data_IF_373067017125
#
_entry.id   IF_373067017125
#
_cell.length_a   1.000
_cell.length_b   1.000
_cell.length_c   1.000
_cell.angle_alpha   90.00
_cell.angle_beta   90.00
_cell.angle_gamma   90.00
#
_symmetry.space_group_name_H-M   'P 1'
#
loop_
_entity.id
_entity.type
_entity.pdbx_description
1 polymer ?
#
# COMPACT_ATOMS: atom_id res chain seq x y z
N UNK A 1 -4.19 -8.36 -9.99
CA UNK A 1 -5.39 -7.34 -9.00
C UNK A 1 -6.01 -7.14 -9.28
N UNK A 2 -6.87 -7.94 -10.66
CA UNK A 2 -8.08 -7.69 -11.39
C UNK A 2 -9.18 -8.92 -10.32
N UNK A 3 -8.25 -10.56 -10.03
CA UNK A 3 -9.34 -10.85 -9.33
C UNK A 3 -9.52 -11.30 -8.05
N UNK A 4 -8.67 -10.00 -7.04
CA UNK A 4 -9.19 -9.53 -5.92
C UNK A 4 -10.10 -8.85 -6.03
N UNK A 5 -10.20 -7.70 -6.83
CA UNK A 5 -11.32 -6.60 -6.98
C UNK A 5 -12.72 -7.56 -6.79
N UNK A 6 -12.62 -8.09 -8.15
CA UNK A 6 -13.59 -9.28 -8.46
C UNK A 6 -14.36 -10.26 -7.71
N UNK A 7 -13.04 -10.64 -6.39
CA UNK A 7 -14.04 -11.70 -5.25
C UNK A 7 -14.36 -10.94 -4.21
N UNK A 8 -13.44 -9.64 -3.90
CA UNK A 8 -13.60 -8.95 -2.64
C UNK A 8 -13.16 -9.56 -1.27
N UNK A 9 -12.22 -10.93 -1.48
CA UNK A 9 -11.70 -12.22 -0.90
C UNK A 9 -10.66 -12.11 -0.69
N UNK A 10 -9.86 -12.78 0.16
CA UNK A 10 -8.23 -12.90 -0.05
C UNK A 10 -8.18 -14.15 -0.32
N UNK A 11 -8.77 -14.85 -0.36
CA UNK A 11 -8.49 -16.85 -0.59
C UNK A 11 -8.39 -16.96 -2.46
N UNK A 12 -6.62 -17.34 -2.18
CA UNK A 12 -6.61 -17.74 -3.18
C UNK A 12 -7.06 -18.86 -4.49
N UNK A 13 -8.29 -19.74 -3.97
CA UNK A 13 -8.93 -20.54 -4.59
C UNK A 13 -9.93 -19.31 -4.85
N UNK A 14 -10.44 -18.75 -4.31
CA UNK A 14 -11.94 -17.83 -5.16
C UNK A 14 -11.28 -17.02 -6.77
N UNK A 15 -9.65 -16.69 -6.46
CA UNK A 15 -9.19 -15.81 -7.29
C UNK A 15 -9.01 -16.84 -8.40
N UNK A 16 -8.83 -18.02 -8.75
CA UNK A 16 -8.81 -19.01 -9.85
C UNK A 16 -9.55 -18.56 -11.13
N UNK A 17 -11.00 -18.09 -11.00
CA UNK A 17 -12.15 -18.27 -11.74
C UNK A 17 -11.54 -16.83 -12.42
N UNK A 18 -10.99 -15.69 -12.10
CA UNK A 18 -10.69 -14.24 -12.48
C UNK A 18 -9.37 -13.77 -13.04
N UNK A 19 -8.42 -15.06 -12.61
CA UNK A 19 -6.99 -15.01 -13.36
C UNK A 19 -6.87 -15.23 -14.73
N UNK A 20 -6.52 -14.29 -15.49
CA UNK A 20 -6.38 -14.63 -17.15
C UNK A 20 -5.03 -15.37 -17.31
N UNK A 21 -5.80 -16.87 -17.09
CA UNK A 21 -4.30 -18.26 -17.27
C UNK A 21 -5.39 -19.07 -18.42
N UNK A 22 -4.56 -19.61 -19.30
CA UNK A 22 -4.82 -20.39 -20.66
C UNK A 22 -4.48 -22.62 -19.24
N UNK A 23 -4.52 -22.11 -17.87
CA UNK A 23 -4.64 -23.71 -17.34
C UNK A 23 -5.82 -24.35 -17.14
N UNK A 24 -5.60 -25.27 -17.52
CA UNK A 24 -7.07 -26.24 -17.24
C UNK A 24 -7.62 -26.90 -15.61
N UNK A 25 -6.67 -26.52 -14.70
CA UNK A 25 -6.20 -27.29 -13.65
C UNK A 25 -6.60 -26.40 -12.25
N UNK A 26 -7.47 -25.85 -11.61
CA UNK A 26 -7.54 -24.91 -10.60
C UNK A 26 -6.57 -24.64 -9.45
N UNK A 27 -6.00 -26.45 -9.32
CA UNK A 27 -4.65 -26.40 -8.87
C UNK A 27 -3.42 -25.43 -9.22
N UNK A 28 -3.23 -25.82 -10.34
CA UNK A 28 -1.75 -25.50 -10.71
C UNK A 28 -1.96 -23.73 -11.22
N UNK A 29 -3.17 -23.35 -11.57
CA UNK A 29 -3.51 -21.68 -11.27
C UNK A 29 -2.87 -21.30 -10.03
N UNK A 30 -3.67 -22.41 -8.97
CA UNK A 30 -3.53 -21.81 -7.26
C UNK A 30 -1.65 -22.03 -7.09
N UNK A 31 -1.07 -22.97 -7.40
CA UNK A 31 0.46 -23.09 -6.99
C UNK A 31 1.04 -22.02 -8.08
N UNK A 32 0.76 -21.55 -8.74
CA UNK A 32 1.17 -21.02 -9.66
C UNK A 32 0.70 -19.37 -9.31
N UNK A 33 0.09 -18.79 -8.74
CA UNK A 33 0.15 -17.87 -7.86
C UNK A 33 0.54 -17.49 -6.54
N UNK A 34 0.78 -18.55 -5.77
CA UNK A 34 1.56 -18.98 -4.47
C UNK A 34 2.57 -18.74 -4.78
N UNK A 35 3.52 -19.10 -5.74
CA UNK A 35 4.83 -19.13 -6.54
C UNK A 35 5.41 -17.67 -6.84
N UNK A 36 3.99 -16.90 -7.51
CA UNK A 36 4.65 -15.33 -7.84
C UNK A 36 4.49 -14.77 -6.55
N UNK A 37 3.51 -15.06 -5.10
CA UNK A 37 3.12 -14.20 -4.68
C UNK A 37 4.08 -14.47 -3.39
N UNK A 38 4.68 -15.60 -3.14
CA UNK A 38 6.07 -15.99 -2.12
C UNK A 38 7.76 -15.33 -3.00
N UNK A 39 7.62 -14.98 -4.10
CA UNK A 39 8.68 -14.94 -4.99
C UNK A 39 9.64 -13.79 -4.32
N UNK A 40 10.66 -13.93 -3.29
CA UNK A 40 11.33 -12.80 -3.01
C UNK A 40 12.03 -12.06 -3.84
N UNK A 41 12.41 -11.76 -4.90
CA UNK A 41 12.81 -11.56 -6.29
C UNK A 41 11.63 -10.31 -6.46
N UNK A 42 10.80 -10.56 -6.27
CA UNK A 42 9.49 -9.68 -6.57
C UNK A 42 9.37 -8.23 -5.64
N UNK A 43 10.05 -7.02 -5.94
CA UNK A 43 10.53 -5.75 -5.42
C UNK A 43 8.68 -5.33 -5.28
N UNK A 44 8.41 -5.27 -4.30
CA UNK A 44 6.92 -4.77 -4.22
C UNK A 44 6.93 -3.11 -4.35
N UNK A 45 7.91 -2.59 -3.98
CA UNK A 45 8.31 -1.16 -3.90
C UNK A 45 8.52 -0.84 -5.57
N UNK A 46 9.10 -1.20 -6.74
CA UNK A 46 9.37 -1.14 -7.61
C UNK A 46 7.89 -1.63 -7.98
N UNK A 47 7.04 -2.54 -8.39
CA UNK A 47 6.02 -2.57 -8.78
C UNK A 47 4.89 -1.78 -8.62
N UNK A 48 4.70 -1.18 -7.57
CA UNK A 48 3.85 -0.23 -7.04
C UNK A 48 4.15 0.94 -7.30
N UNK A 49 5.42 1.77 -7.67
CA UNK A 49 6.03 2.78 -8.02
C UNK A 49 5.06 3.59 -9.01
N UNK A 50 5.60 3.00 -10.23
CA UNK A 50 5.02 3.65 -11.40
C UNK A 50 3.00 3.27 -11.48
N UNK A 51 2.46 2.53 -10.50
CA UNK A 51 1.04 2.42 -10.11
C UNK A 51 0.61 3.77 -9.60
N UNK A 52 1.71 4.71 -8.27
CA UNK A 52 1.23 5.60 -7.40
C UNK A 52 1.65 6.83 -8.40
N UNK A 53 2.57 6.78 -9.34
CA UNK A 53 3.26 7.64 -10.03
C UNK A 53 2.35 8.21 -11.19
N UNK A 54 1.54 7.00 -11.91
CA UNK A 54 0.29 7.37 -12.92
C UNK A 54 -0.89 8.14 -11.44
N UNK A 55 -0.53 7.51 -10.57
CA UNK A 55 -2.11 8.10 -10.02
C UNK A 55 -2.08 9.21 -9.57
N UNK A 56 -0.71 9.77 -8.96
CA UNK A 56 -0.48 11.36 -8.92
C UNK A 56 0.02 11.90 -9.92
N UNK A 57 -0.10 11.18 -11.26
CA UNK A 57 0.27 12.25 -12.22
C UNK A 57 -1.13 13.26 -12.77
N UNK A 58 -2.23 12.57 -12.59
CA UNK A 58 -3.76 12.80 -12.93
C UNK A 58 -4.04 14.10 -12.39
N UNK A 59 -3.46 14.30 -10.75
CA UNK A 59 -3.71 15.11 -9.52
C UNK A 59 -4.04 16.23 -10.30
N UNK A 60 -5.09 17.06 -10.09
CA UNK A 60 -5.12 18.46 -10.48
C UNK A 60 -5.60 19.33 -9.50
N UNK A 61 -5.97 18.62 -8.16
CA UNK A 61 -6.34 19.70 -7.05
C UNK A 61 -5.24 19.90 -6.30
N UNK A 62 -5.31 20.96 -5.57
CA UNK A 62 -4.21 22.01 -5.04
C UNK A 62 -4.09 21.27 -3.24
N UNK A 63 -5.16 20.20 -2.88
CA UNK A 63 -4.91 19.65 -1.94
C UNK A 63 -4.20 18.26 -1.91
N UNK A 64 -3.59 17.77 -0.88
CA UNK A 64 -3.42 16.36 -1.03
C UNK A 64 -3.63 15.67 0.80
N UNK A 65 -4.69 14.47 0.42
CA UNK A 65 -5.42 14.29 1.83
C UNK A 65 -4.16 13.06 1.82
N UNK A 66 -3.78 13.05 3.55
CA UNK A 66 -2.19 12.34 3.75
C UNK A 66 -3.28 11.57 4.38
N UNK A 67 -3.43 9.85 5.07
CA UNK A 67 -4.18 9.25 6.03
C UNK A 67 -2.90 8.14 6.54
N UNK A 68 -2.77 8.76 8.01
CA UNK A 68 -1.57 7.96 8.70
C UNK A 68 -2.51 6.42 9.42
N UNK A 69 -2.20 5.54 9.43
CA UNK A 69 -2.71 4.52 9.67
C UNK A 69 -1.71 3.32 10.50
N UNK A 70 -2.00 3.18 11.62
CA UNK A 70 -1.21 2.18 12.82
C UNK A 70 -2.17 0.84 12.94
N UNK A 71 -0.93 0.27 12.92
CA UNK A 71 -1.79 -0.98 12.98
C UNK A 71 -0.93 -1.99 14.23
N UNK A 72 -1.34 -2.44 15.39
CA UNK A 72 -0.34 -3.25 15.86
C UNK A 72 -0.51 -4.38 16.26
N UNK A 73 0.53 -5.47 15.95
CA UNK A 73 0.76 -7.00 15.70
C UNK A 73 1.35 -7.35 16.81
N UNK A 74 0.54 -8.56 17.70
CA UNK A 74 1.26 -9.20 18.37
C UNK A 74 1.38 -8.65 19.99
N UNK A 75 1.56 -6.96 19.88
CA UNK A 75 1.45 -5.96 21.20
C UNK A 75 2.81 -5.96 20.50
N UNK A 76 3.65 -6.17 20.06
CA UNK A 76 5.35 -6.58 19.97
C UNK A 76 6.00 -5.47 18.66
N UNK A 77 4.51 -5.65 17.85
CA UNK A 77 4.94 -4.59 16.31
C UNK A 77 3.91 -3.44 15.91
N UNK A 78 4.48 -2.56 15.62
CA UNK A 78 3.42 -1.34 15.27
C UNK A 78 3.73 -1.51 13.41
N UNK A 79 2.81 -1.64 13.10
CA UNK A 79 2.97 -1.31 11.10
C UNK A 79 2.07 0.04 11.07
N UNK A 80 3.19 0.56 10.56
CA UNK A 80 2.77 1.79 10.54
C UNK A 80 2.63 2.26 8.90
N UNK A 81 1.87 2.85 8.56
CA UNK A 81 1.03 3.25 6.83
C UNK A 81 1.09 4.30 6.79
N UNK A 82 1.56 5.09 5.79
CA UNK A 82 0.90 6.57 5.34
C UNK A 82 0.82 5.80 3.98
N UNK A 83 -0.34 6.30 3.91
CA UNK A 83 -1.58 6.75 2.56
C UNK A 83 -2.10 7.69 1.75
N UNK A 84 -1.59 8.16 0.49
CA UNK A 84 -2.15 9.59 0.08
C UNK A 84 -4.01 8.75 -0.41
N UNK A 85 -5.07 9.77 0.59
CA UNK A 85 -6.25 9.40 -0.19
C UNK A 85 -6.94 10.01 -1.74
N UNK A 86 -6.44 9.09 -2.52
CA UNK A 86 -7.65 9.42 -3.86
C UNK A 86 -8.42 9.00 -3.91
N UNK A 87 -9.46 9.68 -4.70
CA UNK A 87 -10.84 9.52 -5.52
C UNK A 87 -11.30 8.45 -4.36
N UNK A 88 -11.74 9.18 -2.87
CA UNK A 88 -12.04 7.56 -2.41
C UNK A 88 -10.88 6.85 -1.76
N UNK A 89 -10.14 6.42 -1.79
CA UNK A 89 -9.28 5.32 -1.95
C UNK A 89 -7.98 5.71 -1.20
N UNK A 90 -7.75 4.91 -0.33
CA UNK A 90 -6.13 4.88 0.16
C UNK A 90 -4.70 3.93 -0.46
N UNK A 91 -4.21 5.37 -1.04
CA UNK A 91 -2.90 4.56 -2.06
C UNK A 91 -1.70 4.50 -1.40
N UNK A 92 -0.98 3.39 -1.00
CA UNK A 92 -0.05 3.29 0.08
C UNK A 92 1.01 3.92 0.04
N UNK A 93 1.48 4.84 0.01
CA UNK A 93 3.08 5.37 -0.26
C UNK A 93 4.00 4.77 0.51
N UNK A 94 4.00 4.48 1.58
CA UNK A 94 4.68 3.54 2.52
C UNK A 94 3.95 2.77 3.37
N UNK A 95 5.08 1.61 4.04
CA UNK A 95 4.79 0.68 5.05
C UNK A 95 6.22 0.63 5.65
N UNK A 96 6.03 0.55 7.09
CA UNK A 96 7.08 0.34 7.64
C UNK A 96 6.63 -0.40 9.09
N UNK A 97 6.79 -1.85 9.57
CA UNK A 97 7.60 -2.60 10.75
C UNK A 97 8.06 -1.62 11.99
N UNK A 98 7.65 -1.68 12.53
CA UNK A 98 8.72 -0.79 13.59
C UNK A 98 8.26 -1.69 15.09
N UNK A 99 9.38 -2.39 16.01
CA UNK A 99 9.58 -2.85 17.07
C UNK A 99 8.73 -1.96 18.08
N UNK A 100 8.13 -2.66 18.67
CA UNK A 100 7.68 -1.16 20.10
C UNK A 100 8.52 -1.82 21.23
N UNK A 101 9.44 -0.83 20.81
CA UNK A 101 10.17 -0.78 21.81
C UNK A 101 9.89 -0.08 23.67
N UNK A 102 8.83 -0.81 24.27
CA UNK A 102 8.70 -0.07 26.14
C UNK A 102 8.02 0.94 26.45
N UNK A 103 8.39 2.23 25.27
CA UNK A 103 7.84 3.79 25.94
C UNK A 103 6.53 3.82 24.85
N UNK A 104 6.54 3.43 23.91
CA UNK A 104 5.48 4.05 23.03
C UNK A 104 4.00 3.72 22.93
N UNK A 105 3.40 3.05 24.12
CA UNK A 105 2.13 2.39 24.25
C UNK A 105 1.08 3.33 24.17
N UNK A 106 1.69 4.90 25.01
CA UNK A 106 0.86 5.39 25.00
C UNK A 106 0.12 6.79 24.12
N UNK A 107 1.41 6.39 22.96
CA UNK A 107 1.26 7.20 21.57
C UNK A 107 0.30 7.00 20.69
N UNK A 108 0.22 5.72 20.97
CA UNK A 108 -0.40 4.74 19.36
C UNK A 108 -1.89 4.69 19.50
N UNK A 109 -2.92 5.48 20.54
CA UNK A 109 -4.47 5.94 20.57
C UNK A 109 -4.37 7.31 19.39
N UNK A 110 -3.59 7.55 18.52
CA UNK A 110 -4.12 8.52 18.12
C UNK A 110 -4.53 8.01 16.75
N UNK A 111 -5.89 7.38 16.98
CA UNK A 111 -6.71 6.94 15.41
C UNK A 111 -6.67 8.23 14.77
N UNK A 112 -6.51 7.47 13.36
CA UNK A 112 -6.43 8.59 11.87
C UNK A 112 -6.49 10.02 12.67
N UNK A 113 -4.69 10.30 12.11
CA UNK A 113 -4.58 11.97 11.94
C UNK A 113 -5.08 12.00 10.17
N UNK A 114 -5.97 12.50 10.08
CA UNK A 114 -6.26 12.83 8.84
C UNK A 114 -5.82 14.43 8.58
N UNK A 115 -4.77 14.55 8.57
CA UNK A 115 -3.99 16.13 8.25
C UNK A 115 -3.99 16.38 6.83
N UNK A 116 -4.67 17.47 6.49
CA UNK A 116 -5.41 18.15 5.01
C UNK A 116 -3.67 18.94 5.50
N UNK A 117 -2.42 18.46 4.45
CA UNK A 117 -1.48 19.14 4.31
C UNK A 117 -1.46 19.22 2.86
N UNK A 118 -1.64 21.09 2.79
CA UNK A 118 -0.93 21.93 1.66
C UNK A 118 0.26 21.53 1.34
N UNK A 119 0.17 20.66 0.29
CA UNK A 119 1.72 20.15 -0.42
C UNK A 119 0.90 20.90 -1.80
N UNK A 120 1.79 22.75 -2.09
CA UNK A 120 1.60 22.86 -3.37
C UNK A 120 2.97 22.23 -4.36
N UNK A 121 2.31 21.81 -5.12
CA UNK A 121 2.39 20.92 -6.06
C UNK A 121 3.01 21.37 -7.67
N UNK A 122 2.74 22.74 -7.66
CA UNK A 122 3.17 23.32 -8.75
C UNK A 122 4.58 23.47 -8.91
N UNK A 123 5.65 22.96 -7.66
CA UNK A 123 6.71 22.89 -7.65
C UNK A 123 7.62 21.60 -8.38
N UNK A 124 7.37 21.64 -9.16
CA UNK A 124 8.03 20.66 -10.20
C UNK A 124 8.61 19.21 -9.58
N UNK A 125 7.54 17.89 -9.04
CA UNK A 125 7.82 16.68 -9.25
C UNK A 125 8.82 16.27 -8.03
N UNK A 126 9.61 17.58 -7.66
CA UNK A 126 10.42 17.11 -6.30
C UNK A 126 10.52 16.69 -4.86
N UNK A 127 9.18 17.14 -4.19
CA UNK A 127 8.68 16.82 -2.89
C UNK A 127 8.51 15.59 -1.94
N UNK A 128 7.55 15.08 -3.33
CA UNK A 128 6.93 13.68 -2.69
C UNK A 128 8.20 12.65 -2.67
N UNK A 129 9.11 12.65 -3.63
CA UNK A 129 10.46 11.74 -3.51
C UNK A 129 11.47 11.78 -2.36
N UNK A 130 11.58 13.06 -2.08
CA UNK A 130 12.23 13.41 -0.81
C UNK A 130 11.64 12.79 0.77
N UNK A 131 10.54 13.27 0.47
CA UNK A 131 9.83 12.92 1.90
C UNK A 131 9.89 11.41 2.11
N UNK A 132 9.52 10.76 0.87
CA UNK A 132 9.43 9.16 0.54
C UNK A 132 10.58 8.52 0.83
N UNK A 133 11.91 9.10 0.47
CA UNK A 133 12.83 8.42 0.66
C UNK A 133 14.33 8.81 1.49
N UNK A 134 13.76 10.42 1.70
CA UNK A 134 15.03 11.23 2.63
C UNK A 134 15.20 11.10 4.26
N UNK A 135 14.23 10.00 4.47
CA UNK A 135 13.90 9.92 5.83
C UNK A 135 14.87 8.62 6.19
N UNK A 136 15.74 8.57 6.54
CA UNK A 136 16.79 7.30 7.20
C UNK A 136 16.55 7.15 8.22
#
# INVERSE_FOLDING_TARGET
MIAVIHTGSGSLTKWVAYVPCSGKFAQSIQRRIQRWLYNPRINVHRLYKPLIQAALADWKDKDIFLALDTSLFWDEYCLVRLCVVYRGRALPLHLCLKRVLGFYIHLLSVNQVKTRQHIDIDNRQRPLIELVYGLW
#
